data_IF_428515429020
#
_entry.id   IF_428515429020
#
_cell.length_a   1.000
_cell.length_b   1.000
_cell.length_c   1.000
_cell.angle_alpha   90.00
_cell.angle_beta   90.00
_cell.angle_gamma   90.00
#
_symmetry.space_group_name_H-M   'P 1'
#
loop_
_entity.id
_entity.type
_entity.pdbx_description
1 polymer ?
#
# COMPACT_ATOMS: atom_id res chain seq x y z
N UNK A 1 10.48 -4.22 0.49
CA UNK A 1 9.77 -4.61 1.26
C UNK A 1 9.75 -6.15 1.27
N UNK A 2 11.25 -6.87 0.44
CA UNK A 2 11.33 -8.32 0.84
C UNK A 2 11.81 -8.61 1.93
N UNK A 3 12.41 -7.76 2.06
CA UNK A 3 13.51 -7.78 4.27
C UNK A 3 12.38 -8.19 5.02
N UNK A 4 11.32 -7.41 5.06
CA UNK A 4 10.10 -7.55 5.77
C UNK A 4 9.52 -8.74 6.05
N UNK A 5 9.49 -9.35 4.85
CA UNK A 5 8.69 -10.30 4.30
C UNK A 5 9.21 -11.81 4.63
N UNK A 6 10.55 -11.45 4.46
CA UNK A 6 11.95 -12.47 4.88
C UNK A 6 11.82 -12.02 6.28
N UNK A 7 11.75 -11.36 7.08
CA UNK A 7 11.90 -11.45 8.21
C UNK A 7 10.46 -12.31 9.03
N UNK A 8 9.53 -12.09 8.48
CA UNK A 8 7.81 -12.66 9.25
C UNK A 8 7.99 -13.90 8.56
N UNK A 9 9.04 -14.70 7.96
CA UNK A 9 8.79 -15.75 7.19
C UNK A 9 9.81 -16.33 8.68
N UNK A 10 11.06 -16.57 8.76
CA UNK A 10 11.48 -16.59 9.68
C UNK A 10 11.37 -16.50 11.58
N UNK A 11 10.51 -15.51 11.54
CA UNK A 11 9.19 -15.45 12.81
C UNK A 11 8.45 -16.68 12.79
N UNK A 12 7.84 -16.89 12.00
CA UNK A 12 6.88 -17.78 12.39
C UNK A 12 7.30 -19.36 12.83
N UNK A 13 8.89 -19.26 12.05
CA UNK A 13 9.19 -21.10 12.11
C UNK A 13 10.59 -20.95 13.61
N UNK A 14 10.68 -19.40 13.89
CA UNK A 14 11.15 -19.36 15.19
C UNK A 14 10.17 -19.63 16.13
N UNK A 15 8.59 -19.20 16.45
CA UNK A 15 7.87 -19.62 17.18
C UNK A 15 7.58 -20.68 16.89
N UNK A 16 7.28 -21.43 16.02
CA UNK A 16 7.31 -22.90 15.96
C UNK A 16 8.42 -24.14 16.67
N UNK A 17 9.63 -23.41 16.60
CA UNK A 17 10.80 -23.85 16.94
C UNK A 17 10.70 -23.76 19.03
N UNK A 18 10.40 -22.45 19.14
CA UNK A 18 9.73 -22.21 20.62
C UNK A 18 9.41 -23.04 21.40
N UNK A 19 8.34 -23.61 20.49
CA UNK A 19 7.14 -23.84 20.86
C UNK A 19 7.35 -25.42 21.30
N UNK A 20 8.41 -25.99 20.46
CA UNK A 20 9.03 -27.52 20.12
C UNK A 20 9.92 -28.10 21.48
N UNK A 21 9.71 -29.04 22.35
CA UNK A 21 10.88 -29.42 23.31
C UNK A 21 11.52 -30.32 22.34
N UNK A 22 12.75 -29.64 22.44
CA UNK A 22 13.96 -30.54 21.82
C UNK A 22 15.65 -30.33 21.81
N UNK A 23 16.17 -31.09 22.54
CA UNK A 23 17.48 -30.98 23.10
C UNK A 23 18.72 -30.35 21.63
N UNK A 24 18.51 -30.96 20.14
CA UNK A 24 19.09 -30.46 19.06
C UNK A 24 18.46 -29.07 18.69
N UNK A 25 17.90 -28.48 19.58
CA UNK A 25 17.12 -27.39 18.98
C UNK A 25 18.02 -25.78 18.88
N UNK A 26 19.35 -25.86 20.41
CA UNK A 26 19.73 -24.54 20.55
C UNK A 26 21.39 -23.77 19.42
N UNK A 27 21.43 -24.80 18.51
CA UNK A 27 22.50 -24.22 17.72
C UNK A 27 21.58 -23.64 16.37
N UNK A 28 20.95 -24.75 15.83
CA UNK A 28 20.37 -24.54 14.65
C UNK A 28 18.67 -23.12 15.35
N UNK A 29 19.09 -22.66 16.63
CA UNK A 29 18.00 -21.51 17.14
C UNK A 29 18.73 -20.23 16.93
N UNK A 30 20.06 -20.38 17.31
CA UNK A 30 21.23 -19.36 17.15
C UNK A 30 21.25 -18.77 15.83
N UNK A 31 21.33 -20.10 14.60
CA UNK A 31 21.43 -19.91 13.07
C UNK A 31 20.36 -18.97 12.56
N UNK A 32 19.45 -19.53 12.67
CA UNK A 32 18.02 -18.63 12.52
C UNK A 32 17.88 -17.29 13.34
N UNK A 33 18.48 -17.03 14.41
CA UNK A 33 18.61 -15.85 15.21
C UNK A 33 19.47 -14.96 14.34
N UNK A 34 20.49 -15.50 13.95
CA UNK A 34 21.39 -14.11 13.03
C UNK A 34 21.09 -14.33 11.99
N UNK A 35 20.35 -15.32 11.11
CA UNK A 35 19.61 -15.18 10.22
C UNK A 35 18.24 -13.54 10.67
N UNK A 36 17.93 -13.57 11.22
CA UNK A 36 16.73 -12.89 11.52
C UNK A 36 17.35 -11.36 11.68
N UNK A 37 18.39 -11.52 12.40
CA UNK A 37 18.87 -10.28 13.36
C UNK A 37 19.70 -9.58 11.91
N UNK A 38 20.34 -10.44 11.22
CA UNK A 38 20.49 -9.77 9.61
C UNK A 38 19.86 -9.32 9.13
N UNK A 39 18.32 -9.42 8.76
CA UNK A 39 17.60 -8.99 7.73
C UNK A 39 17.06 -7.73 8.92
N UNK A 40 16.63 -7.93 9.49
CA UNK A 40 16.00 -6.91 10.78
C UNK A 40 16.99 -5.78 10.14
N UNK A 41 18.51 -5.29 10.68
CA UNK A 41 19.76 -5.23 10.48
C UNK A 41 19.60 -4.38 9.20
N UNK A 42 19.63 -5.30 8.22
CA UNK A 42 19.15 -4.78 6.49
C UNK A 42 17.72 -3.64 6.56
N UNK A 43 16.85 -4.01 7.17
CA UNK A 43 15.39 -3.36 7.25
C UNK A 43 15.75 -1.72 7.99
N UNK A 44 16.49 -1.56 9.18
CA UNK A 44 16.94 -0.56 9.70
C UNK A 44 18.17 0.32 9.21
N UNK A 45 19.03 -0.46 8.50
CA UNK A 45 20.16 0.70 7.75
C UNK A 45 18.75 0.79 6.16
N UNK A 46 18.63 -0.16 5.81
CA UNK A 46 17.52 0.48 4.68
C UNK A 46 16.68 1.79 4.62
N UNK A 47 15.67 1.78 6.00
CA UNK A 47 15.33 2.91 6.68
C UNK A 47 15.74 4.05 6.59
N UNK A 48 17.09 3.96 7.47
CA UNK A 48 18.11 5.13 7.80
C UNK A 48 18.82 5.68 6.54
N UNK A 49 19.38 5.02 5.79
CA UNK A 49 19.66 5.26 4.57
C UNK A 49 18.24 6.41 3.71
N UNK A 50 16.99 5.79 3.44
CA UNK A 50 15.39 6.45 3.12
C UNK A 50 15.36 7.71 3.56
N UNK A 51 15.92 8.19 4.66
CA UNK A 51 15.79 9.16 5.78
C UNK A 51 17.06 10.26 5.76
N UNK A 52 18.07 10.07 5.59
CA UNK A 52 19.16 10.62 5.54
C UNK A 52 19.94 10.56 6.95
N UNK A 53 19.71 8.93 8.13
CA UNK A 53 20.34 9.02 9.05
C UNK A 53 19.41 9.27 10.28
N UNK A 54 18.04 9.70 10.24
CA UNK A 54 17.41 10.33 11.19
C UNK A 54 16.80 9.28 11.86
N UNK A 55 17.05 8.18 12.23
CA UNK A 55 16.81 7.08 13.11
C UNK A 55 17.76 6.32 13.84
N UNK A 56 18.65 6.87 14.17
CA UNK A 56 19.93 6.48 14.94
C UNK A 56 19.34 5.21 16.28
N UNK A 57 18.23 5.62 16.79
CA UNK A 57 17.56 5.05 18.02
C UNK A 57 16.97 3.52 17.67
N UNK A 58 17.06 3.23 16.72
CA UNK A 58 16.02 2.21 15.97
C UNK A 58 17.50 0.99 15.84
N UNK A 59 18.73 1.92 15.59
CA UNK A 59 19.75 0.56 15.49
C UNK A 59 20.26 0.50 17.05
N UNK A 60 20.14 1.47 17.69
CA UNK A 60 20.47 1.66 19.19
C UNK A 60 19.10 0.84 19.84
N UNK A 61 17.83 0.39 19.01
CA UNK A 61 16.74 -0.47 19.74
C UNK A 61 17.63 -2.03 19.46
N UNK A 62 17.91 -2.03 18.32
CA UNK A 62 17.82 -3.51 17.47
C UNK A 62 19.32 -3.83 18.04
N UNK A 63 20.42 -3.39 18.56
CA UNK A 63 21.71 -3.60 19.12
C UNK A 63 21.34 -4.26 20.63
N UNK A 64 19.66 -3.47 21.50
CA UNK A 64 19.76 -4.09 22.94
C UNK A 64 18.90 -5.14 22.76
N UNK A 65 18.19 -5.55 21.86
CA UNK A 65 17.31 -6.56 21.28
C UNK A 65 18.57 -7.71 21.09
N UNK A 66 19.14 -7.35 20.31
CA UNK A 66 20.18 -8.64 19.90
C UNK A 66 21.17 -8.85 21.56
N UNK A 67 21.78 -8.40 21.76
CA UNK A 67 22.33 -8.47 23.14
C UNK A 67 21.81 -8.99 24.10
N UNK A 68 20.21 -8.49 24.03
CA UNK A 68 19.60 -9.47 25.48
C UNK A 68 19.06 -10.63 24.76
N UNK A 69 18.91 -11.22 23.17
CA UNK A 69 18.80 -12.40 23.07
C UNK A 69 20.40 -13.14 23.09
N UNK A 70 21.30 -12.76 22.53
CA UNK A 70 22.33 -13.36 22.76
C UNK A 70 22.48 -14.18 24.30
N UNK A 71 22.32 -13.05 25.01
CA UNK A 71 22.18 -13.57 27.36
C UNK A 71 21.16 -14.70 27.00
N UNK A 72 19.96 -14.95 26.36
CA UNK A 72 18.83 -15.75 26.60
C UNK A 72 19.30 -16.86 25.98
N UNK A 73 20.32 -17.57 24.70
CA UNK A 73 20.70 -18.16 24.07
C UNK A 73 21.59 -18.70 25.04
N UNK A 74 22.35 -18.05 25.54
CA UNK A 74 23.69 -18.33 26.68
C UNK A 74 22.82 -19.18 27.61
N UNK A 75 21.82 -18.39 28.85
CA UNK A 75 21.20 -18.73 29.29
C UNK A 75 20.92 -20.57 29.39
N UNK A 76 20.02 -20.46 28.09
CA UNK A 76 18.64 -21.24 27.16
C UNK A 76 19.92 -22.62 26.92
N UNK A 77 21.31 -22.49 26.31
CA UNK A 77 22.36 -23.28 26.16
C UNK A 77 22.48 -24.19 27.80
N UNK A 78 22.86 -23.53 28.97
CA UNK A 78 22.82 -23.47 30.20
C UNK A 78 22.10 -24.39 30.83
N UNK A 79 21.02 -24.80 30.16
CA UNK A 79 19.72 -25.31 30.81
C UNK A 79 18.81 -24.97 31.37
N UNK A 80 19.23 -23.57 31.61
CA UNK A 80 18.15 -22.49 32.41
C UNK A 80 16.51 -22.69 31.96
N UNK A 81 15.22 -23.06 32.02
CA UNK A 81 14.41 -23.56 31.79
C UNK A 81 13.49 -21.77 31.38
N UNK A 82 13.81 -20.82 32.55
CA UNK A 82 13.41 -19.34 32.27
C UNK A 82 14.10 -18.71 30.69
N UNK A 83 15.15 -19.45 30.23
CA UNK A 83 15.96 -18.59 29.00
C UNK A 83 14.51 -18.83 27.85
N UNK A 84 14.11 -20.06 27.33
CA UNK A 84 13.04 -20.02 26.22
C UNK A 84 11.66 -18.40 26.53
N UNK A 85 11.32 -18.52 27.86
CA UNK A 85 10.04 -17.38 27.86
C UNK A 85 11.31 -16.11 27.22
N UNK A 86 12.23 -15.56 27.85
CA UNK A 86 12.84 -14.73 27.93
C UNK A 86 12.92 -14.72 26.48
N UNK A 87 13.65 -15.27 25.45
CA UNK A 87 13.79 -15.57 24.03
C UNK A 87 12.88 -14.98 23.51
N UNK A 88 11.43 -15.52 23.75
CA UNK A 88 9.86 -15.35 23.17
C UNK A 88 9.98 -13.64 23.42
N UNK A 89 9.87 -13.28 24.34
CA UNK A 89 9.86 -11.87 24.85
C UNK A 89 10.61 -10.93 24.06
N UNK A 90 11.89 -11.24 23.27
CA UNK A 90 12.37 -10.17 22.57
C UNK A 90 12.25 -10.56 20.97
N UNK A 91 11.35 -11.59 20.95
CA UNK A 91 11.53 -11.91 19.47
C UNK A 91 9.75 -11.23 19.14
N UNK A 92 8.72 -12.34 19.83
CA UNK A 92 6.74 -12.18 19.63
C UNK A 92 6.33 -10.88 19.40
N UNK A 93 6.41 -10.15 20.85
CA UNK A 93 5.26 -9.33 21.70
C UNK A 93 5.54 -8.51 20.12
N UNK A 94 3.94 -7.68 20.12
CA UNK A 94 3.99 -6.71 19.20
C UNK A 94 3.12 -5.92 20.10
N UNK A 95 4.05 -5.09 20.60
CA UNK A 95 3.21 -3.90 21.78
C UNK A 95 3.30 -2.57 20.93
N UNK A 96 3.98 -2.13 19.61
CA UNK A 96 3.61 -1.01 19.03
C UNK A 96 2.49 -1.14 17.98
N UNK A 97 1.06 -1.31 18.12
CA UNK A 97 0.52 -1.52 17.51
C UNK A 97 -0.13 -0.41 16.90
N UNK A 98 -0.66 0.62 17.63
CA UNK A 98 -1.44 1.98 17.10
C UNK A 98 -0.05 3.31 17.11
N UNK A 99 -0.12 3.06 15.54
CA UNK A 99 0.98 4.24 14.82
C UNK A 99 0.73 5.22 15.16
N UNK A 100 -0.71 5.93 15.94
CA UNK A 100 -0.65 7.70 15.97
C UNK A 100 -0.23 7.88 17.66
N UNK A 101 -0.20 6.45 18.55
CA UNK A 101 0.22 6.61 19.79
C UNK A 101 1.17 7.67 20.04
N UNK A 102 1.72 7.86 21.15
CA UNK A 102 2.55 9.13 20.77
C UNK A 102 4.02 8.33 21.30
N UNK A 103 3.84 7.19 21.78
CA UNK A 103 4.80 5.68 22.48
C UNK A 103 5.20 5.17 21.09
N UNK A 104 4.79 5.41 20.12
CA UNK A 104 4.68 4.78 18.72
C UNK A 104 6.30 5.76 18.29
N UNK A 105 7.57 5.05 19.21
CA UNK A 105 8.71 5.28 18.56
C UNK A 105 9.89 4.51 18.92
N UNK A 106 10.81 4.61 18.35
CA UNK A 106 12.00 3.55 18.09
C UNK A 106 12.63 3.08 19.39
N UNK A 107 12.85 4.04 20.42
CA UNK A 107 13.07 4.12 21.24
C UNK A 107 12.09 2.96 22.70
N UNK A 108 10.51 2.92 21.83
CA UNK A 108 10.04 2.00 22.46
C UNK A 108 9.48 0.76 21.87
N UNK A 109 10.86 0.17 21.39
CA UNK A 109 10.75 -1.05 20.73
C UNK A 109 11.47 -2.49 21.99
N UNK A 110 10.20 -3.19 21.78
CA UNK A 110 10.55 -3.94 22.76
C UNK A 110 11.14 -5.44 22.60
N UNK A 111 10.81 -5.49 21.13
CA UNK A 111 10.74 -7.03 20.49
C UNK A 111 11.60 -6.55 19.21
N UNK A 112 12.17 -7.75 17.90
CA UNK A 112 12.22 -7.41 17.10
C UNK A 112 10.91 -7.53 16.49
N UNK A 113 9.76 -7.80 16.44
CA UNK A 113 8.51 -7.72 16.10
C UNK A 113 8.07 -6.14 15.96
N UNK A 114 8.78 -5.76 17.34
CA UNK A 114 8.07 -3.83 17.24
C UNK A 114 8.96 -3.24 16.40
N UNK A 115 10.43 -3.81 15.97
CA UNK A 115 11.32 -3.04 15.04
C UNK A 115 10.44 -3.23 14.02
N UNK A 116 10.25 -4.58 13.17
CA UNK A 116 9.65 -4.85 12.05
C UNK A 116 8.40 -3.75 11.61
N UNK A 117 7.19 -3.59 12.69
CA UNK A 117 6.22 -3.25 12.49
C UNK A 117 6.92 -1.78 12.61
N UNK A 118 7.68 -0.93 13.21
CA UNK A 118 7.94 0.39 13.06
C UNK A 118 8.81 0.48 11.69
N UNK A 119 9.85 -0.03 11.56
CA UNK A 119 10.56 0.12 10.48
C UNK A 119 9.56 -0.28 9.14
N UNK A 120 8.36 -0.81 9.36
CA UNK A 120 7.48 -1.03 8.52
C UNK A 120 6.67 -0.33 8.22
N UNK A 121 6.02 0.55 9.28
CA UNK A 121 4.83 1.84 9.04
C UNK A 121 5.95 3.21 8.67
N UNK A 122 7.23 3.00 9.52
CA UNK A 122 8.19 3.95 8.77
C UNK A 122 7.92 4.41 7.51
N UNK A 123 8.53 3.32 7.06
CA UNK A 123 9.04 3.24 5.48
C UNK A 123 7.77 3.31 4.26
N UNK A 124 6.72 2.96 4.75
CA UNK A 124 5.39 3.39 4.40
C UNK A 124 5.73 4.83 4.42
N UNK A 125 5.39 5.74 5.13
CA UNK A 125 5.11 7.39 5.31
C UNK A 125 6.61 8.10 5.12
N UNK A 126 7.70 7.47 4.90
CA UNK A 126 8.52 8.19 3.95
C UNK A 126 8.55 7.93 2.56
N UNK A 127 8.14 6.86 1.83
CA UNK A 127 7.69 6.65 0.99
C UNK A 127 6.62 7.38 0.05
N UNK A 128 5.48 8.29 1.34
CA UNK A 128 4.78 8.97 0.63
C UNK A 128 5.66 10.64 0.44
N UNK A 129 7.05 10.51 1.17
CA UNK A 129 7.76 11.82 0.52
C UNK A 129 9.10 11.46 -0.33
N UNK A 130 9.18 10.58 -0.67
CA UNK A 130 9.65 9.90 -1.68
C UNK A 130 9.55 10.43 -3.29
N UNK A 131 8.32 10.44 -3.43
CA UNK A 131 8.02 11.11 -4.48
C UNK A 131 8.86 12.88 -4.80
N UNK A 132 8.10 13.23 -3.64
CA UNK A 132 8.89 14.62 -3.73
C UNK A 132 10.47 15.26 -4.15
N UNK A 133 10.79 13.96 -3.38
CA UNK A 133 12.30 13.68 -3.44
C UNK A 133 12.88 13.61 -4.82
N UNK A 134 12.36 12.46 -5.41
CA UNK A 134 12.57 11.96 -6.72
C UNK A 134 12.57 13.69 -7.84
N UNK A 135 11.05 14.03 -7.74
CA UNK A 135 11.18 14.91 -8.52
C UNK A 135 11.85 16.14 -8.57
N UNK A 136 12.46 16.29 -7.42
CA UNK A 136 13.49 17.40 -7.13
C UNK A 136 15.11 17.54 -7.10
N UNK A 137 15.34 15.77 -8.12
CA UNK A 137 16.29 15.11 -8.42
C UNK A 137 17.32 14.95 -7.03
N UNK A 138 16.53 14.74 -5.68
CA UNK A 138 17.00 14.27 -4.27
C UNK A 138 17.50 13.24 -4.15
N UNK A 139 17.04 12.49 -5.02
CA UNK A 139 17.35 10.91 -5.43
C UNK A 139 17.46 10.92 -6.49
N UNK A 140 19.04 10.60 -7.16
CA UNK A 140 19.65 10.36 -8.28
C UNK A 140 19.52 8.68 -8.82
N UNK A 141 18.94 7.91 -7.98
CA UNK A 141 18.96 6.61 -8.38
C UNK A 141 17.22 6.13 -8.82
N UNK A 142 16.23 6.71 -8.86
CA UNK A 142 15.13 6.94 -9.13
C UNK A 142 14.98 7.90 -10.22
N UNK A 143 13.89 7.23 -11.27
CA UNK A 143 13.43 7.90 -11.72
C UNK A 143 11.91 7.84 -11.92
N UNK A 144 11.24 9.31 -12.12
CA UNK A 144 10.01 9.29 -12.48
C UNK A 144 9.30 8.89 -13.96
N UNK A 145 8.81 7.79 -14.12
CA UNK A 145 8.40 7.79 -15.45
C UNK A 145 6.69 7.91 -15.36
N UNK A 146 6.35 8.61 -16.64
CA UNK A 146 5.09 8.61 -16.78
C UNK A 146 4.57 7.22 -17.50
N UNK A 147 3.19 6.82 -17.47
CA UNK A 147 2.64 5.72 -18.30
C UNK A 147 2.27 6.32 -19.53
N UNK A 148 2.52 5.51 -20.20
CA UNK A 148 1.51 5.84 -21.36
C UNK A 148 0.28 5.02 -21.54
N UNK A 149 -1.13 5.99 -21.47
CA UNK A 149 -2.62 5.70 -20.58
C UNK A 149 -3.03 7.02 -21.95
N UNK A 150 -4.19 6.44 -22.58
CA UNK A 150 -4.99 7.11 -23.00
C UNK A 150 -6.23 7.33 -22.35
N UNK A 151 -6.20 6.89 -20.61
CA UNK A 151 -6.88 7.41 -19.66
C UNK A 151 -7.02 8.78 -19.34
N UNK A 152 -7.69 9.86 -18.72
CA UNK A 152 -7.23 11.41 -18.55
C UNK A 152 -6.63 11.44 -16.99
N UNK A 153 -5.72 10.48 -16.91
CA UNK A 153 -5.28 10.13 -15.91
C UNK A 153 -3.27 10.48 -16.02
N UNK A 154 -2.77 11.58 -15.17
CA UNK A 154 -1.29 11.91 -15.59
C UNK A 154 -0.85 10.98 -14.23
N UNK A 155 -0.64 9.75 -14.60
CA UNK A 155 -0.11 8.56 -13.69
C UNK A 155 1.85 8.49 -13.85
N UNK A 156 2.04 8.67 -12.80
CA UNK A 156 3.90 8.32 -12.62
C UNK A 156 4.20 7.47 -11.90
N UNK A 157 5.32 6.54 -12.75
CA UNK A 157 6.20 5.64 -11.81
C UNK A 157 7.33 5.74 -11.52
N UNK A 158 7.36 5.14 -10.00
CA UNK A 158 8.60 4.89 -9.80
C UNK A 158 8.61 3.32 -9.58
N UNK A 159 9.67 2.71 -10.30
CA UNK A 159 10.42 1.37 -9.58
C UNK A 159 11.29 1.54 -8.63
N UNK A 160 10.83 1.03 -7.71
CA UNK A 160 12.08 0.43 -6.59
C UNK A 160 12.66 -1.15 -6.80
N UNK A 161 12.44 -1.62 -8.06
CA UNK A 161 13.46 -2.55 -8.49
C UNK A 161 12.31 -3.93 -8.72
N UNK A 162 12.60 -4.70 -10.02
CA UNK A 162 11.86 -5.58 -10.70
C UNK A 162 10.38 -5.28 -10.74
N UNK A 163 10.23 -4.27 -11.23
CA UNK A 163 8.55 -3.71 -10.93
C UNK A 163 8.39 -3.48 -12.42
N UNK A 164 9.38 -2.81 -13.39
CA UNK A 164 9.03 -2.51 -14.63
C UNK A 164 10.11 -2.80 -15.76
N UNK A 165 9.77 -3.81 -16.76
CA UNK A 165 10.64 -3.98 -17.93
C UNK A 165 11.28 -2.97 -18.95
N UNK A 166 10.89 -1.97 -19.14
CA UNK A 166 10.95 -0.27 -19.27
C UNK A 166 11.45 0.45 -18.48
N UNK A 167 12.31 1.44 -18.45
CA UNK A 167 12.47 2.70 -17.75
C UNK A 167 12.74 3.89 -18.89
N UNK A 168 12.13 3.82 -20.25
CA UNK A 168 11.81 4.74 -20.46
C UNK A 168 10.88 5.26 -20.83
N UNK A 169 10.65 6.57 -20.32
CA UNK A 169 9.32 7.11 -20.41
C UNK A 169 8.80 8.05 -21.78
N UNK A 170 7.22 7.65 -22.18
CA UNK A 170 6.67 7.44 -21.37
C UNK A 170 6.81 5.55 -21.35
N UNK A 171 6.17 5.10 -20.11
CA UNK A 171 5.92 3.01 -20.11
C UNK A 171 4.84 2.59 -20.81
N UNK A 172 5.04 1.78 -21.64
CA UNK A 172 3.97 1.29 -21.80
C UNK A 172 3.24 0.49 -21.03
N UNK A 173 1.90 0.23 -20.87
CA UNK A 173 1.24 -1.49 -20.10
C UNK A 173 1.33 -2.29 -19.72
N UNK A 174 2.01 -2.76 -21.00
CA UNK A 174 2.90 -4.41 -21.01
C UNK A 174 4.04 -4.16 -20.54
N UNK A 175 4.47 -2.92 -20.28
CA UNK A 175 6.60 -3.33 -19.56
C UNK A 175 6.07 -2.81 -17.42
N UNK A 176 4.89 -3.21 -17.41
CA UNK A 176 4.34 -3.36 -15.99
C UNK A 176 4.59 -4.98 -15.56
N UNK A 177 5.83 -5.09 -14.84
CA UNK A 177 6.09 -6.45 -13.98
C UNK A 177 5.69 -6.68 -12.63
N UNK A 178 5.23 -5.98 -12.12
CA UNK A 178 4.42 -6.12 -10.68
C UNK A 178 3.30 -6.64 -10.66
N UNK A 179 3.43 -7.31 -10.12
CA UNK A 179 1.73 -8.50 -9.85
C UNK A 179 0.71 -7.59 -9.81
N UNK A 180 0.74 -6.92 -8.46
CA UNK A 180 -0.29 -5.85 -7.81
C UNK A 180 -0.32 -5.14 -8.83
N UNK A 181 0.75 -4.44 -9.26
CA UNK A 181 0.23 -3.10 -9.89
C UNK A 181 -0.66 -3.76 -11.59
N UNK A 182 -0.02 -4.55 -12.14
CA UNK A 182 -0.91 -4.74 -13.02
C UNK A 182 -2.07 -5.03 -12.95
N UNK A 183 -2.64 -5.79 -11.99
CA UNK A 183 -3.88 -6.30 -11.36
C UNK A 183 -4.72 -5.12 -11.40
N UNK A 184 -4.07 -4.02 -10.81
CA UNK A 184 -4.78 -3.22 -10.29
C UNK A 184 -5.06 -2.01 -11.82
N UNK A 185 -4.21 -1.77 -12.40
CA UNK A 185 -4.47 -1.04 -13.76
C UNK A 185 -5.32 -1.51 -14.49
N UNK A 186 -5.22 -3.51 -14.73
CA UNK A 186 -6.25 -3.63 -15.47
C UNK A 186 -7.62 -3.72 -14.89
N UNK A 187 -7.88 -3.58 -13.81
CA UNK A 187 -9.15 -3.47 -13.26
C UNK A 187 -9.31 -1.54 -13.58
N UNK A 188 -8.52 -0.52 -13.52
CA UNK A 188 -8.91 0.75 -13.44
C UNK A 188 -8.46 1.18 -14.88
N UNK A 189 -8.22 0.30 -16.16
CA UNK A 189 -8.26 0.60 -17.57
C UNK A 189 -9.35 -0.35 -17.99
N UNK A 190 -10.33 -1.19 -17.06
CA UNK A 190 -11.12 -2.26 -17.85
C UNK A 190 -12.25 -1.34 -18.81
N UNK A 191 -11.82 -1.55 -20.35
CA UNK A 191 -12.66 -1.43 -21.27
C UNK A 191 -14.15 -1.28 -21.23
N UNK A 192 -15.26 -1.80 -20.11
CA UNK A 192 -16.66 -1.33 -20.22
C UNK A 192 -16.61 0.00 -18.89
N UNK A 193 -16.07 0.16 -18.04
CA UNK A 193 -15.59 1.71 -17.38
C UNK A 193 -15.39 2.66 -18.59
N UNK A 194 -16.14 3.80 -18.75
CA UNK A 194 -16.00 4.53 -19.77
C UNK A 194 -15.64 5.81 -18.21
N UNK A 195 -13.73 6.28 -18.95
CA UNK A 195 -13.87 7.08 -18.19
C UNK A 195 -14.43 8.63 -18.38
N UNK A 196 -15.40 8.61 -19.50
CA UNK A 196 -16.01 9.95 -19.70
C UNK A 196 -17.06 10.39 -18.39
N UNK A 197 -17.22 11.56 -18.20
CA UNK A 197 -17.44 12.81 -17.23
C UNK A 197 -16.63 13.82 -16.97
N UNK A 198 -17.33 14.94 -16.73
CA UNK A 198 -16.62 16.29 -16.79
C UNK A 198 -15.46 16.24 -15.51
N UNK A 199 -14.57 15.95 -16.14
CA UNK A 199 -13.22 16.28 -15.16
C UNK A 199 -13.44 17.59 -14.75
N UNK A 200 -13.63 17.48 -13.08
CA UNK A 200 -13.82 18.93 -12.31
C UNK A 200 -12.90 19.83 -12.88
N UNK A 201 -12.72 20.74 -14.02
CA UNK A 201 -12.32 21.91 -13.70
C UNK A 201 -12.18 22.37 -12.73
N UNK A 202 -11.09 22.93 -11.97
CA UNK A 202 -11.31 23.76 -10.78
C UNK A 202 -11.77 24.54 -11.22
N UNK A 203 -13.06 25.21 -11.08
CA UNK A 203 -13.68 26.72 -10.49
C UNK A 203 -13.23 27.12 -9.73
N UNK A 204 -11.79 27.57 -9.89
CA UNK A 204 -10.78 28.72 -9.32
C UNK A 204 -9.62 28.75 -10.40
N UNK A 205 -9.91 29.10 -11.34
CA UNK A 205 -9.14 30.06 -12.73
C UNK A 205 -8.93 29.07 -14.01
N UNK A 206 -9.74 28.96 -14.93
CA UNK A 206 -9.32 29.00 -15.80
C UNK A 206 -11.04 29.54 -16.90
N UNK A 207 -11.04 31.08 -16.91
CA UNK A 207 -11.55 31.29 -17.69
C UNK A 207 -10.24 32.73 -18.62
N UNK A 208 -10.45 32.00 -20.40
CA UNK A 208 -9.33 32.90 -21.04
C UNK A 208 -8.09 31.88 -21.19
N UNK A 209 -7.91 31.36 -22.24
CA UNK A 209 -7.60 32.53 -23.15
C UNK A 209 -7.38 31.50 -24.82
N UNK A 210 -8.10 31.80 -25.79
CA UNK A 210 -8.02 31.88 -27.47
C UNK A 210 -6.20 33.00 -27.19
N UNK A 211 -5.26 32.85 -27.39
CA UNK A 211 -3.96 33.32 -28.14
C UNK A 211 -3.18 33.90 -26.79
N UNK A 212 -2.37 33.26 -26.07
CA UNK A 212 -0.91 33.81 -25.75
C UNK A 212 0.00 32.75 -25.25
N UNK A 213 0.92 31.86 -25.98
CA UNK A 213 2.05 31.34 -25.57
C UNK A 213 2.80 31.98 -24.14
N UNK A 214 2.76 31.76 -23.01
CA UNK A 214 3.65 32.02 -21.68
C UNK A 214 3.45 31.62 -20.60
N UNK A 215 4.01 30.42 -19.88
CA UNK A 215 4.31 30.19 -18.80
C UNK A 215 2.75 29.35 -18.26
N UNK A 216 3.32 28.14 -18.49
CA UNK A 216 2.44 26.67 -17.75
C UNK A 216 2.99 27.03 -16.31
N UNK A 217 2.17 27.47 -15.08
CA UNK A 217 2.89 26.87 -13.03
C UNK A 217 3.05 25.78 -13.48
N UNK A 218 4.45 25.56 -12.89
CA UNK A 218 5.06 24.32 -12.37
C UNK A 218 3.77 23.20 -11.74
N UNK A 219 3.27 22.21 -12.09
CA UNK A 219 2.58 21.84 -11.91
C UNK A 219 2.94 21.50 -10.26
N UNK A 220 1.71 21.32 -8.87
CA UNK A 220 1.86 21.29 -7.66
C UNK A 220 2.04 19.68 -7.35
N UNK A 221 3.03 19.03 -6.59
CA UNK A 221 2.70 17.96 -5.96
C UNK A 221 1.40 17.01 -5.56
N UNK A 222 0.72 17.90 -5.28
CA UNK A 222 -0.84 17.51 -4.77
C UNK A 222 -2.51 17.29 -5.88
N UNK A 223 -1.56 17.29 -7.28
CA UNK A 223 -1.98 17.09 -8.58
C UNK A 223 -1.95 15.88 -9.41
N UNK A 224 -0.96 15.05 -8.77
CA UNK A 224 -0.30 13.81 -9.42
C UNK A 224 -0.99 12.80 -8.77
N UNK A 225 -1.11 11.50 -9.98
CA UNK A 225 -1.47 10.41 -9.49
C UNK A 225 0.11 9.31 -9.60
N UNK A 226 0.06 8.84 -8.59
CA UNK A 226 1.74 8.24 -8.90
C UNK A 226 1.61 6.83 -8.07
N UNK A 227 2.05 6.28 -8.68
CA UNK A 227 2.80 4.54 -8.32
C UNK A 227 4.36 3.90 -7.87
N UNK A 228 4.27 4.17 -6.82
CA UNK A 228 5.32 3.39 -6.25
C UNK A 228 5.71 1.71 -6.50
N UNK A 229 6.29 1.16 -7.56
CA UNK A 229 6.30 -0.62 -7.83
C UNK A 229 7.16 -1.13 -6.77
N UNK A 230 7.84 -2.05 -7.20
CA UNK A 230 8.63 -3.14 -7.33
C UNK A 230 7.39 -5.03 -8.05
N UNK A 231 8.44 -5.87 -7.42
CA UNK A 231 7.98 -6.89 -8.41
C UNK A 231 6.55 -7.43 -7.79
N UNK A 232 7.09 -7.08 -6.47
CA UNK A 232 5.37 -7.86 -5.44
C UNK A 232 4.42 -6.98 -5.19
N UNK A 233 5.34 -5.58 -5.13
CA UNK A 233 4.68 -4.44 -4.38
C UNK A 233 3.86 -3.46 -5.14
N UNK A 234 2.85 -2.59 -5.14
CA UNK A 234 2.62 -1.44 -4.88
C UNK A 234 1.52 -0.69 -4.43
N UNK A 235 2.48 0.87 -4.75
CA UNK A 235 1.91 1.64 -3.56
C UNK A 235 1.52 2.75 -4.75
N UNK A 236 0.14 2.94 -4.81
CA UNK A 236 -1.05 3.76 -5.86
C UNK A 236 -1.36 5.25 -5.13
N UNK A 237 -1.24 5.94 -5.04
CA UNK A 237 -2.49 7.30 -4.77
C UNK A 237 -2.74 8.05 -6.26
N UNK A 238 -3.86 8.44 -6.05
CA UNK A 238 -4.67 9.13 -6.76
C UNK A 238 -4.96 10.28 -6.32
N UNK A 239 -4.89 11.37 -7.10
CA UNK A 239 -5.44 12.36 -6.32
C UNK A 239 -6.52 12.87 -7.82
N UNK A 240 -7.98 12.85 -8.22
CA UNK A 240 -8.33 13.69 -9.12
C UNK A 240 -9.54 14.72 -8.74
N UNK A 241 -9.45 15.96 -8.64
CA UNK A 241 -9.80 17.23 -7.82
C UNK A 241 -9.87 16.48 -6.79
N UNK A 242 -11.12 16.63 -6.21
CA UNK A 242 -11.81 16.29 -5.00
C UNK A 242 -11.36 15.08 -4.03
N UNK A 243 -11.33 13.78 -4.71
CA UNK A 243 -10.98 13.01 -4.38
C UNK A 243 -9.93 12.21 -4.46
N UNK A 244 -9.44 11.66 -3.28
CA UNK A 244 -8.44 11.07 -2.73
C UNK A 244 -8.50 9.43 -2.40
N UNK A 245 -7.76 8.47 -3.49
CA UNK A 245 -8.07 7.35 -2.99
C UNK A 245 -6.49 6.50 -3.05
N UNK A 246 -6.25 5.78 -2.32
CA UNK A 246 -5.22 4.89 -2.49
C UNK A 246 -4.93 3.63 -2.18
N UNK A 247 -3.79 3.22 -2.62
CA UNK A 247 -4.09 1.24 -2.59
C UNK A 247 -2.00 1.33 -2.29
N UNK A 248 -2.39 0.48 -1.26
CA UNK A 248 -1.03 -0.05 -0.76
C UNK A 248 -0.99 -1.91 -0.92
N UNK A 249 -0.51 -2.62 -1.46
CA UNK A 249 -0.72 -4.01 -1.84
C UNK A 249 0.46 -4.52 -1.96
N UNK A 250 1.11 -5.58 -1.27
CA UNK A 250 1.49 -6.82 -1.76
C UNK A 250 1.11 -8.14 -1.68
N UNK A 251 1.47 -8.59 -2.62
CA UNK A 251 1.28 -10.37 -3.54
C UNK A 251 2.61 -10.82 -3.79
N UNK A 252 2.77 -11.91 -3.05
CA UNK A 252 3.86 -12.68 -3.37
C UNK A 252 3.39 -14.76 -2.84
N UNK A 253 4.04 -15.52 -2.58
CA UNK A 253 3.86 -16.84 -2.96
C UNK A 253 3.67 -17.37 -1.59
N UNK A 254 3.39 -16.64 -0.58
CA UNK A 254 2.74 -17.03 1.09
C UNK A 254 1.58 -16.13 1.04
N UNK A 255 0.52 -16.90 1.49
CA UNK A 255 -0.89 -16.12 1.85
C UNK A 255 -1.04 -15.46 2.77
N UNK A 256 -0.33 -15.86 3.51
CA UNK A 256 -0.21 -14.75 5.61
C UNK A 256 0.39 -13.47 4.66
N UNK A 257 0.88 -13.41 3.86
CA UNK A 257 1.67 -11.76 3.95
C UNK A 257 1.20 -11.19 2.61
N UNK A 258 -0.17 -11.63 2.10
CA UNK A 258 -0.61 -11.16 0.76
C UNK A 258 -1.51 -10.26 1.11
N UNK A 259 -1.75 -8.65 0.97
CA UNK A 259 -2.56 -7.82 1.53
C UNK A 259 -3.14 -6.96 0.13
N UNK A 260 -3.85 -6.38 0.38
CA UNK A 260 -4.71 -4.97 0.13
C UNK A 260 -5.01 -4.10 1.14
N UNK A 261 -4.36 -3.17 0.90
CA UNK A 261 -5.24 -1.78 1.89
C UNK A 261 -5.32 -0.92 0.92
N UNK A 262 -6.95 -0.43 0.97
CA UNK A 262 -7.16 0.97 0.23
C UNK A 262 -7.81 1.62 1.13
N UNK A 263 -7.66 2.86 0.89
CA UNK A 263 -8.66 4.03 1.63
C UNK A 263 -8.88 5.00 0.75
N UNK A 264 -9.79 5.42 0.80
CA UNK A 264 -10.75 6.46 -0.04
C UNK A 264 -10.92 7.66 0.66
N UNK A 265 -11.49 8.71 0.27
CA UNK A 265 -11.33 10.12 0.96
C UNK A 265 -11.74 11.11 0.07
N UNK A 266 -13.00 11.72 0.48
CA UNK A 266 -13.22 13.16 -0.37
C UNK A 266 -14.40 12.88 -1.32
N UNK A 267 -14.50 14.30 -1.99
CA UNK A 267 -15.31 14.31 -3.31
C UNK A 267 -16.07 16.20 -2.76
N UNK A 268 -16.07 17.12 -3.85
CA UNK A 268 -16.79 18.45 -3.92
C UNK A 268 -18.24 18.22 -4.19
N UNK A 269 -18.49 17.31 -3.84
CA UNK A 269 -20.34 17.10 -4.18
C UNK A 269 -20.65 17.83 -2.56
N UNK A 270 -22.32 18.00 -2.63
CA UNK A 270 -22.84 18.07 -1.28
C UNK A 270 -22.58 17.27 -0.45
N UNK A 271 -22.63 17.24 1.27
CA UNK A 271 -22.31 16.60 2.05
C UNK A 271 -23.55 15.29 1.80
N UNK A 272 -24.40 14.81 1.41
CA UNK A 272 -25.51 13.85 0.57
C UNK A 272 -24.83 13.34 -0.13
N UNK A 273 -24.33 13.62 -1.10
CA UNK A 273 -23.87 12.57 -2.44
C UNK A 273 -22.60 12.00 -1.80
N UNK A 274 -21.99 13.25 -0.87
CA UNK A 274 -20.51 12.19 -0.27
C UNK A 274 -20.38 10.64 0.31
N UNK A 275 -21.98 10.96 1.28
CA UNK A 275 -22.18 10.07 1.95
C UNK A 275 -22.80 9.04 1.35
N UNK A 276 -23.72 9.08 0.13
CA UNK A 276 -24.29 7.83 -0.70
C UNK A 276 -23.25 7.21 -1.44
N UNK A 277 -21.81 7.93 -1.87
CA UNK A 277 -20.71 7.25 -2.43
C UNK A 277 -19.69 6.25 -1.70
N UNK A 278 -19.81 7.07 -0.01
CA UNK A 278 -19.15 6.29 0.67
C UNK A 278 -19.98 4.80 1.17
N UNK A 279 -21.48 4.89 1.07
CA UNK A 279 -22.57 3.76 0.88
C UNK A 279 -22.48 2.66 -0.25
N UNK A 280 -22.00 3.33 -1.40
CA UNK A 280 -21.40 2.80 -2.73
C UNK A 280 -20.41 1.99 -2.12
N UNK A 281 -19.43 2.17 -2.07
CA UNK A 281 -18.13 1.68 -2.12
C UNK A 281 -18.23 1.02 -1.11
N UNK A 282 -18.55 1.45 0.68
CA UNK A 282 -18.47 -0.24 1.49
C UNK A 282 -19.29 -1.38 1.12
N UNK A 283 -20.82 -1.29 0.52
CA UNK A 283 -21.68 -1.99 0.15
C UNK A 283 -20.50 -3.34 -1.24
N UNK A 284 -20.24 -2.40 -1.83
CA UNK A 284 -18.87 -3.40 -2.80
C UNK A 284 -17.88 -3.69 -1.81
N UNK A 285 -17.62 -3.36 -1.62
CA UNK A 285 -16.30 -3.44 -0.63
C UNK A 285 -16.54 -5.15 0.38
N UNK A 286 -17.68 -4.74 1.19
CA UNK A 286 -17.49 -5.58 2.07
C UNK A 286 -18.53 -7.03 1.41
N UNK A 287 -19.34 -6.76 0.17
CA UNK A 287 -19.23 -7.99 -0.87
C UNK A 287 -18.23 -8.72 -1.58
N UNK A 288 -16.95 -8.00 -1.57
CA UNK A 288 -15.87 -8.36 -2.24
C UNK A 288 -15.06 -8.83 -0.37
N UNK A 289 -15.33 -9.46 0.51
CA UNK A 289 -14.21 -9.41 1.56
C UNK A 289 -13.62 -8.68 2.01
N UNK A 290 -13.86 -7.08 1.55
CA UNK A 290 -13.05 -6.84 2.89
C UNK A 290 -13.59 -6.06 3.94
N UNK A 291 -12.85 -6.14 5.06
CA UNK A 291 -12.49 -5.30 6.15
C UNK A 291 -12.91 -3.87 6.18
N UNK A 292 -14.17 -3.29 6.42
CA UNK A 292 -14.64 -1.89 6.24
C UNK A 292 -14.51 -0.91 7.35
N UNK A 293 -13.55 -0.49 7.51
CA UNK A 293 -13.89 0.65 8.64
C UNK A 293 -14.05 2.49 7.99
N UNK A 294 -15.46 2.67 8.61
CA UNK A 294 -15.69 4.16 7.86
C UNK A 294 -15.54 5.18 8.94
N UNK A 295 -15.47 6.08 8.49
CA UNK A 295 -14.61 7.79 9.69
C UNK A 295 -15.19 8.98 8.99
N UNK A 296 -16.10 9.15 9.14
CA UNK A 296 -16.85 10.14 8.44
C UNK A 296 -16.46 10.15 7.20
N UNK A 297 -16.37 10.57 6.08
CA UNK A 297 -16.14 10.73 4.85
C UNK A 297 -14.80 9.79 3.95
N UNK A 298 -14.00 9.26 5.26
CA UNK A 298 -13.31 8.28 5.06
C UNK A 298 -13.80 6.72 4.99
N UNK A 299 -13.09 5.95 3.88
CA UNK A 299 -13.35 4.47 3.97
C UNK A 299 -12.05 4.00 4.11
N UNK A 300 -11.71 3.04 4.99
CA UNK A 300 -10.66 2.12 4.99
C UNK A 300 -10.70 0.86 4.85
N UNK A 301 -10.27 0.16 4.20
CA UNK A 301 -10.56 -1.83 4.15
C UNK A 301 -9.77 -2.42 3.64
N UNK A 302 -9.41 -3.54 4.39
CA UNK A 302 -8.66 -4.45 4.62
C UNK A 302 -8.67 -5.50 3.69
N UNK A 303 -7.77 -6.37 3.01
CA UNK A 303 -7.92 -7.67 2.72
C UNK A 303 -6.68 -8.36 2.31
N UNK A 304 -6.30 -9.59 3.63
CA UNK A 304 -5.27 -9.96 3.89
C UNK A 304 -5.27 -11.67 3.96
N UNK A 305 -4.42 -12.00 3.94
CA UNK A 305 -3.74 -13.58 4.29
C UNK A 305 -4.85 -14.80 3.47
N UNK A 306 -4.71 -14.14 2.04
CA UNK A 306 -5.19 -14.91 0.68
C UNK A 306 -4.25 -15.61 -0.53
N UNK A 307 -4.55 -16.67 -1.29
CA UNK A 307 -3.66 -17.00 -1.91
C UNK A 307 -3.37 -15.89 -2.99
N UNK A 308 -2.25 -15.80 -3.80
CA UNK A 308 -1.90 -14.99 -4.77
C UNK A 308 -2.89 -14.58 -5.97
N UNK A 309 -3.51 -15.56 -6.83
CA UNK A 309 -4.66 -15.44 -7.42
C UNK A 309 -5.70 -14.57 -7.15
N UNK A 310 -6.18 -15.14 -5.79
CA UNK A 310 -6.96 -14.42 -5.04
C UNK A 310 -7.11 -13.26 -5.18
N UNK A 311 -6.34 -12.44 -4.51
CA UNK A 311 -5.40 -10.95 -3.60
C UNK A 311 -5.53 -10.51 -5.34
N UNK A 312 -5.14 -10.85 -6.26
CA UNK A 312 -4.93 -10.06 -7.80
C UNK A 312 -6.60 -10.01 -8.25
N UNK A 313 -7.09 -11.34 -8.17
CA UNK A 313 -8.22 -10.59 -8.61
C UNK A 313 -9.31 -10.00 -7.63
N UNK A 314 -9.63 -9.64 -6.67
CA UNK A 314 -9.55 -8.65 -5.51
C UNK A 314 -9.49 -7.34 -5.57
N UNK A 315 -7.81 -6.95 -6.28
CA UNK A 315 -7.30 -6.28 -6.74
C UNK A 315 -7.73 -5.79 -8.24
N UNK A 316 -7.99 -6.22 -8.80
CA UNK A 316 -8.49 -6.08 -9.98
C UNK A 316 -9.65 -5.89 -10.06
N UNK A 317 -10.64 -6.07 -8.71
CA UNK A 317 -12.22 -5.91 -8.68
C UNK A 317 -12.00 -4.49 -8.17
N UNK A 318 -11.19 -4.08 -7.26
CA UNK A 318 -10.97 -2.96 -6.58
C UNK A 318 -10.61 -1.65 -7.57
N UNK A 319 -9.95 -2.11 -8.60
CA UNK A 319 -9.47 -0.85 -9.24
C UNK A 319 -10.22 -0.81 -10.10
N UNK A 320 -11.30 -1.74 -11.08
CA UNK A 320 -13.06 -1.29 -11.60
C UNK A 320 -13.38 -0.15 -10.72
N UNK A 321 -13.76 -0.66 -9.51
CA UNK A 321 -14.78 0.06 -7.74
C UNK A 321 -14.22 1.74 -8.24
N UNK A 322 -12.47 1.89 -8.23
CA UNK A 322 -12.11 2.93 -8.10
C UNK A 322 -12.78 3.96 -9.56
N UNK A 323 -12.54 3.18 -10.87
CA UNK A 323 -12.87 3.71 -11.77
C UNK A 323 -14.11 3.67 -11.97
N UNK A 324 -15.72 3.28 -11.52
CA UNK A 324 -16.41 2.97 -11.78
C UNK A 324 -17.45 4.24 -10.84
N UNK A 325 -16.63 4.29 -9.77
CA UNK A 325 -17.32 5.47 -8.75
C UNK A 325 -17.12 6.70 -9.32
N UNK A 326 -15.74 6.99 -9.62
CA UNK A 326 -15.62 8.29 -10.66
C UNK A 326 -17.02 8.71 -11.85
N UNK A 327 -16.82 7.36 -12.20
CA UNK A 327 -18.57 7.97 -13.77
C UNK A 327 -19.59 8.08 -12.87
N UNK A 328 -19.78 7.57 -11.76
CA UNK A 328 -21.12 7.91 -11.10
C UNK A 328 -21.73 8.84 -10.48
N UNK A 329 -20.31 9.11 -9.54
CA UNK A 329 -20.43 10.49 -8.98
C UNK A 329 -21.52 11.53 -9.38
N UNK A 330 -22.03 11.48 -10.18
CA UNK A 330 -23.16 12.54 -10.68
C UNK A 330 -24.41 12.01 -10.62
N UNK A 331 -24.46 10.95 -10.33
CA UNK A 331 -25.79 9.90 -10.81
C UNK A 331 -26.31 10.02 -9.02
N UNK A 332 -25.77 10.34 -8.00
CA UNK A 332 -26.35 10.12 -6.76
C UNK A 332 -27.60 11.11 -6.32
N UNK A 333 -28.60 10.68 -7.09
CA UNK A 333 -29.70 11.60 -6.66
C UNK A 333 -30.49 11.84 -5.38
N UNK A 334 -30.55 10.25 -5.13
CA UNK A 334 -31.09 9.77 -4.27
C UNK A 334 -30.65 8.94 -2.90
N UNK A 335 -31.31 8.25 -2.22
CA UNK A 335 -30.81 7.09 -1.09
C UNK A 335 -30.55 5.62 -1.59
N UNK A 336 -31.58 5.82 -2.55
CA UNK A 336 -31.97 3.90 -3.26
C UNK A 336 -30.68 3.55 -4.11
N UNK A 337 -29.79 5.08 -4.59
CA UNK A 337 -29.02 4.76 -6.18
C UNK A 337 -27.83 3.80 -5.66
N UNK A 338 -27.15 4.13 -4.37
CA UNK A 338 -25.99 3.69 -3.83
C UNK A 338 -26.19 2.14 -3.78
N UNK A 339 -27.30 1.69 -3.47
CA UNK A 339 -27.39 0.31 -3.74
C UNK A 339 -27.72 -0.49 -5.02
N UNK A 340 -28.57 0.35 -5.84
CA UNK A 340 -28.79 -0.27 -7.35
C UNK A 340 -27.05 0.06 -8.39
N UNK A 341 -26.18 0.95 -7.71
CA UNK A 341 -25.04 0.73 -8.86
C UNK A 341 -23.89 -0.28 -7.88
N UNK A 342 -24.13 -0.51 -6.68
CA UNK A 342 -23.69 -1.36 -6.19
C UNK A 342 -23.77 -2.46 -6.73
N UNK A 343 -25.33 -3.10 -6.86
CA UNK A 343 -25.65 -4.68 -7.43
C UNK A 343 -25.07 -4.35 -8.96
N UNK A 344 -25.57 -3.05 -9.15
CA UNK A 344 -24.75 -3.30 -10.75
C UNK A 344 -23.25 -3.88 -11.04
N UNK A 345 -22.74 -3.15 -10.05
CA UNK A 345 -21.17 -4.14 -10.04
C UNK A 345 -20.98 -5.15 -10.16
N UNK A 346 -21.19 -5.38 -8.87
CA UNK A 346 -21.27 -6.55 -8.63
C UNK A 346 -21.37 -7.91 -9.79
N UNK A 347 -22.86 -7.28 -10.51
CA UNK A 347 -23.33 -8.41 -11.57
C UNK A 347 -22.11 -7.87 -12.62
N UNK A 348 -21.26 -7.01 -12.58
CA UNK A 348 -20.44 -6.72 -14.19
C UNK A 348 -20.89 -5.88 -14.63
N UNK A 349 -22.14 -5.13 -14.46
CA UNK A 349 -22.56 -4.14 -15.37
C UNK A 349 -21.81 -2.92 -14.72
N UNK A 350 -20.58 -2.20 -15.74
CA UNK A 350 -19.67 -1.29 -15.55
C UNK A 350 -20.15 -0.18 -16.19
N UNK A 351 -21.16 -0.02 -17.27
CA UNK A 351 -21.84 1.12 -18.02
C UNK A 351 -22.75 1.80 -17.01
N UNK A 352 -22.46 3.40 -17.62
CA UNK A 352 -23.42 4.09 -17.15
C UNK A 352 -24.77 4.21 -17.42
N UNK A 353 -25.39 4.22 -16.58
CA UNK A 353 -27.44 3.95 -16.82
C UNK A 353 -27.66 4.83 -17.44
N UNK A 354 -28.07 4.45 -18.55
CA UNK A 354 -28.51 6.08 -19.34
C UNK A 354 -27.94 6.63 -20.36
N UNK A 355 -26.71 5.83 -20.48
CA UNK A 355 -25.98 6.51 -21.86
C UNK A 355 -26.22 4.94 -22.90
N UNK A 356 -26.57 6.20 -24.14
CA UNK A 356 -26.53 5.37 -24.96
C UNK A 356 -25.58 4.34 -25.18
N UNK A 357 -26.03 3.21 -25.78
CA UNK A 357 -24.58 2.68 -26.87
C UNK A 357 -24.89 2.97 -28.21
N UNK A 358 -24.71 3.95 -28.49
CA UNK A 358 -23.89 4.50 -29.85
C UNK A 358 -22.64 3.75 -30.46
N UNK A 359 -23.11 2.39 -31.15
CA UNK A 359 -22.11 2.08 -31.54
C UNK A 359 -22.01 0.55 -32.15
N UNK A 360 -23.13 0.12 -31.99
CA UNK A 360 -23.31 -1.15 -33.18
C UNK A 360 -24.73 -0.24 -34.21
N UNK A 361 -24.31 -0.11 -35.39
CA UNK A 361 -24.86 -0.66 -36.45
C UNK A 361 -23.97 -1.09 -37.56
#
# INVERSE_FOLDING_TARGET
MDANHQVLAVMDELEGRLAASGDGAATDLRDRLAVLDHQVLKMVEGLNRMVGGKWPALEAARARIQSALGAALQAAAAGEAAARGELANYLLPLSLVDRRHPNFRPENCRSYHDIIRFAHETAKRVMFSLMDRVEQGQVPALRLLKLDTPLPLNLHLIDLGDGLASHTSPVPPQDILSVPMRALWQGISHPDISWAGPVPVSMGGFLHVLGQTAIRPPERFWDKTYAIVGANYVNYACRLGFHFQSVDSYIGPLADNNYINFTFKGGAADELRRIRRIHLIAQVLTHLDFEVEIHQDMIRARYRKQPAPETEARLNLLGRLMAYVRQMDMLMSDDSVPQVLADRFLAGHYERPGGDREGEK
#
